data_IF_867812279813
#
_entry.id   IF_867812279813
#
_cell.length_a   1.000
_cell.length_b   1.000
_cell.length_c   1.000
_cell.angle_alpha   90.00
_cell.angle_beta   90.00
_cell.angle_gamma   90.00
#
_symmetry.space_group_name_H-M   'P 1'
#
loop_
_entity.id
_entity.type
_entity.pdbx_description
1 polymer ?
#
# COMPACT_ATOMS: atom_id res chain seq x y z
N UNK A 1 -1.79 -3.70 -21.84
CA UNK A 1 -2.59 -4.34 -20.76
C UNK A 1 -1.40 -4.51 -19.51
N UNK A 2 -0.53 -5.76 -20.21
CA UNK A 2 0.31 -6.83 -19.57
C UNK A 2 1.13 -5.90 -18.65
N UNK A 3 1.78 -5.20 -19.39
CA UNK A 3 2.88 -4.21 -18.64
C UNK A 3 2.87 -3.93 -17.68
N UNK A 4 1.72 -3.28 -17.56
CA UNK A 4 1.35 -2.51 -15.87
C UNK A 4 1.41 -3.33 -14.77
N UNK A 5 0.68 -4.32 -15.14
CA UNK A 5 0.38 -5.62 -14.29
C UNK A 5 1.45 -6.16 -13.71
N UNK A 6 2.45 -6.38 -14.87
CA UNK A 6 3.75 -7.23 -15.18
C UNK A 6 4.81 -6.13 -13.93
N UNK A 7 4.82 -4.78 -14.37
CA UNK A 7 5.28 -4.10 -13.43
C UNK A 7 5.29 -4.11 -12.51
N UNK A 8 3.35 -4.08 -11.57
CA UNK A 8 3.05 -4.50 -10.10
C UNK A 8 3.59 -5.55 -10.10
N UNK A 9 3.68 -6.16 -10.75
CA UNK A 9 3.94 -7.88 -9.95
C UNK A 9 5.47 -7.87 -9.60
N UNK A 10 6.59 -7.93 -10.69
CA UNK A 10 7.68 -7.01 -10.03
C UNK A 10 8.14 -6.57 -9.03
N UNK A 11 7.29 -5.19 -8.88
CA UNK A 11 7.10 -4.78 -7.70
C UNK A 11 6.90 -4.93 -6.39
N UNK A 12 6.25 -6.42 -6.59
CA UNK A 12 6.07 -7.21 -4.69
C UNK A 12 7.39 -7.61 -4.27
N UNK A 13 7.01 -7.39 -3.58
CA UNK A 13 8.34 -7.67 -2.63
C UNK A 13 7.81 -9.07 -1.37
N UNK A 14 8.15 -9.93 -1.15
CA UNK A 14 7.65 -11.36 0.03
C UNK A 14 8.24 -10.63 1.58
N UNK A 15 7.18 -10.73 1.77
CA UNK A 15 7.18 -10.78 3.33
C UNK A 15 7.21 -11.77 4.18
N UNK A 16 8.19 -12.48 4.74
CA UNK A 16 8.11 -13.26 5.74
C UNK A 16 7.18 -13.44 6.93
N UNK A 17 6.88 -14.53 7.08
CA UNK A 17 5.97 -14.81 8.62
C UNK A 17 6.81 -14.37 9.34
N UNK A 18 6.04 -13.59 10.53
CA UNK A 18 6.58 -13.20 12.19
C UNK A 18 5.47 -12.92 12.87
N UNK A 19 6.45 -11.66 13.67
CA UNK A 19 5.71 -11.18 14.87
C UNK A 19 5.22 -9.88 15.09
N UNK A 20 4.73 -8.99 14.95
CA UNK A 20 4.53 -7.51 15.33
C UNK A 20 3.81 -7.24 16.85
N UNK A 21 4.21 -6.33 17.74
CA UNK A 21 4.51 -5.94 18.81
C UNK A 21 3.51 -4.54 17.93
N UNK A 22 1.87 -4.35 18.47
CA UNK A 22 0.86 -3.33 18.40
C UNK A 22 1.00 -2.64 19.40
N UNK A 23 0.86 -1.01 19.70
CA UNK A 23 0.22 -0.59 20.94
C UNK A 23 -0.67 0.68 20.65
N UNK A 24 -1.52 0.87 21.18
CA UNK A 24 -2.12 2.07 21.16
C UNK A 24 -1.90 2.96 22.90
N UNK A 25 -1.06 4.24 22.64
CA UNK A 25 -0.62 4.74 23.93
C UNK A 25 -1.71 5.11 24.77
N UNK A 26 -3.03 5.68 24.22
CA UNK A 26 -4.12 6.62 24.79
C UNK A 26 -4.51 5.57 25.83
N UNK A 27 -4.85 3.78 25.31
CA UNK A 27 -5.06 3.09 26.63
C UNK A 27 -3.83 2.44 26.99
N UNK A 28 -2.91 3.04 27.25
CA UNK A 28 -1.42 2.14 27.40
C UNK A 28 -1.50 0.37 26.90
N UNK A 29 -2.03 0.20 26.18
CA UNK A 29 -2.27 -1.24 25.48
C UNK A 29 -1.15 -1.28 24.72
N UNK A 30 -0.64 -2.62 24.88
CA UNK A 30 0.11 -3.40 24.17
C UNK A 30 -0.42 -4.87 23.59
N UNK A 31 0.02 -5.22 22.55
CA UNK A 31 -0.14 -6.98 22.11
C UNK A 31 0.32 -7.28 21.03
N UNK A 32 0.80 -8.14 20.53
CA UNK A 32 1.34 -9.04 19.60
C UNK A 32 0.46 -9.76 18.60
N UNK A 33 0.62 -9.79 17.41
CA UNK A 33 -0.13 -10.20 16.16
C UNK A 33 1.00 -10.68 15.63
N UNK A 34 0.48 -11.95 15.37
CA UNK A 34 1.13 -13.07 14.18
C UNK A 34 0.27 -12.84 12.80
N UNK A 35 1.88 -12.84 11.94
CA UNK A 35 1.94 -12.30 10.23
C UNK A 35 2.53 -13.41 9.48
N UNK A 36 1.38 -14.04 8.63
CA UNK A 36 1.51 -14.63 7.78
C UNK A 36 2.37 -14.30 6.87
N UNK A 37 2.75 -15.43 5.89
CA UNK A 37 3.52 -14.41 4.50
C UNK A 37 2.46 -13.81 3.63
N UNK A 38 2.96 -12.56 3.14
CA UNK A 38 2.22 -11.95 2.24
C UNK A 38 3.45 -11.10 1.07
N UNK A 39 2.79 -10.75 -0.17
CA UNK A 39 3.42 -9.75 -0.88
C UNK A 39 3.00 -8.22 -0.70
N UNK A 40 4.00 -7.55 -0.62
CA UNK A 40 3.95 -6.02 -0.23
C UNK A 40 3.97 -5.20 -1.50
N UNK A 41 3.66 -4.32 -1.89
CA UNK A 41 4.36 -3.15 -3.19
C UNK A 41 5.59 -2.83 -2.67
N UNK A 42 6.64 -2.74 -3.39
CA UNK A 42 7.24 -2.28 -3.13
C UNK A 42 7.29 -0.53 -2.65
N UNK A 43 6.89 0.25 -3.49
CA UNK A 43 6.58 1.39 -3.27
C UNK A 43 4.74 2.12 -3.29
N UNK A 44 4.34 3.25 -2.49
CA UNK A 44 3.01 3.24 -2.38
C UNK A 44 2.43 3.51 -4.15
N UNK A 45 1.41 3.27 -3.99
CA UNK A 45 0.55 3.60 -5.38
C UNK A 45 0.77 4.84 -6.30
N UNK A 46 1.27 5.13 -7.67
CA UNK A 46 1.77 6.05 -7.98
C UNK A 46 0.85 6.90 -8.66
N UNK A 47 0.95 7.93 -9.45
CA UNK A 47 -0.42 8.43 -9.86
C UNK A 47 -0.51 7.66 -11.62
N UNK A 48 0.61 7.50 -12.31
CA UNK A 48 0.73 6.65 -13.60
C UNK A 48 -0.21 5.61 -13.58
N UNK A 49 0.14 4.32 -12.37
CA UNK A 49 -0.33 3.16 -12.06
C UNK A 49 -1.68 3.62 -11.53
N UNK A 50 -1.96 4.53 -11.27
CA UNK A 50 -3.84 4.26 -10.68
C UNK A 50 -4.60 4.87 -11.75
N UNK A 51 -3.85 5.99 -12.49
CA UNK A 51 -5.03 6.52 -13.85
C UNK A 51 -4.24 5.16 -14.94
N UNK A 52 -3.09 4.08 -15.03
CA UNK A 52 -3.49 3.21 -16.32
C UNK A 52 -4.37 2.25 -15.80
N UNK A 53 -4.52 2.04 -14.93
CA UNK A 53 -5.59 0.86 -14.12
C UNK A 53 -6.67 1.25 -14.20
N UNK A 54 -7.32 2.08 -13.94
CA UNK A 54 -8.45 2.91 -13.51
C UNK A 54 -9.33 3.56 -15.21
N UNK A 55 -8.28 3.34 -16.20
CA UNK A 55 -8.95 4.09 -17.28
C UNK A 55 -9.52 6.15 -17.09
N UNK A 56 -8.97 5.92 -15.98
CA UNK A 56 -9.10 7.48 -15.73
C UNK A 56 -8.65 8.44 -16.99
N UNK A 57 -9.29 9.81 -16.95
CA UNK A 57 -8.35 10.76 -18.29
C UNK A 57 -7.59 11.59 -17.23
N UNK A 58 -6.00 11.45 -17.52
CA UNK A 58 -5.13 12.14 -17.13
C UNK A 58 -5.30 13.60 -17.55
N UNK A 59 -5.55 14.43 -16.85
CA UNK A 59 -5.44 16.24 -16.65
C UNK A 59 -4.25 16.97 -17.13
N UNK A 60 -3.47 16.57 -17.90
CA UNK A 60 -1.93 17.09 -18.14
C UNK A 60 -0.94 16.45 -17.44
N UNK A 61 0.20 16.43 -16.95
CA UNK A 61 1.65 16.09 -16.88
C UNK A 61 1.52 14.87 -15.45
N UNK A 62 0.58 13.71 -16.00
CA UNK A 62 0.42 12.64 -15.18
C UNK A 62 1.39 11.64 -15.47
N UNK A 63 2.36 11.69 -16.04
CA UNK A 63 3.81 10.71 -16.01
C UNK A 63 4.35 11.02 -14.62
N UNK A 64 4.06 11.00 -13.32
CA UNK A 64 4.67 11.35 -12.31
C UNK A 64 4.77 9.96 -11.50
N UNK A 65 5.98 9.70 -11.32
CA UNK A 65 6.33 8.84 -10.49
C UNK A 65 5.94 9.21 -8.70
N UNK A 66 4.95 10.66 -8.56
CA UNK A 66 4.48 11.02 -7.26
C UNK A 66 3.22 9.71 -6.81
N UNK A 67 2.85 9.76 -5.49
CA UNK A 67 1.82 8.89 -4.75
C UNK A 67 1.04 9.47 -5.51
N UNK A 68 -0.06 8.78 -5.37
CA UNK A 68 -1.68 9.13 -5.71
C UNK A 68 -1.98 9.75 -4.38
N UNK A 69 -3.02 11.00 -4.32
CA UNK A 69 -3.55 11.05 -3.29
C UNK A 69 -5.16 12.05 -3.72
N UNK A 70 -5.55 12.36 -2.69
CA UNK A 70 -6.69 12.59 -2.49
C UNK A 70 -7.65 11.82 -2.73
N UNK A 71 -7.80 10.61 -2.67
CA UNK A 71 -8.39 8.92 -2.70
C UNK A 71 -8.96 8.84 -1.88
N UNK A 72 -10.40 8.51 -1.86
CA UNK A 72 -11.25 7.74 -0.79
C UNK A 72 -10.57 6.44 -0.45
N UNK A 73 -10.88 5.69 0.92
CA UNK A 73 -10.88 4.18 1.23
C UNK A 73 -11.53 3.43 0.59
N UNK A 74 -12.53 3.86 0.03
CA UNK A 74 -13.61 3.05 -1.22
C UNK A 74 -12.57 3.06 -2.70
N UNK A 75 -12.19 4.17 -3.19
CA UNK A 75 -11.13 4.11 -4.49
C UNK A 75 -10.27 3.40 -4.36
N UNK A 76 -9.54 3.15 -3.39
CA UNK A 76 -8.36 2.42 -3.07
C UNK A 76 -8.85 0.72 -2.96
N UNK A 77 -10.04 0.56 -2.26
CA UNK A 77 -10.34 -0.88 -2.74
C UNK A 77 -10.78 -1.66 -3.90
N UNK A 78 -11.27 -0.25 -4.29
CA UNK A 78 -12.28 -0.06 -5.70
C UNK A 78 -10.88 -0.64 -6.65
N UNK A 79 -9.97 0.10 -6.29
CA UNK A 79 -8.25 0.03 -7.66
C UNK A 79 -8.00 -1.35 -6.84
N UNK A 80 -7.91 -2.20 -5.84
CA UNK A 80 -7.53 -3.44 -5.67
C UNK A 80 -8.55 -4.45 -5.99
N UNK A 81 -9.63 -3.93 -6.40
CA UNK A 81 -10.43 -5.02 -7.16
C UNK A 81 -10.05 -5.12 -8.06
N UNK A 82 -10.27 -3.84 -9.01
CA UNK A 82 -10.43 -3.72 -10.57
C UNK A 82 -8.60 -4.38 -11.15
N UNK A 83 -7.51 -4.31 -10.10
CA UNK A 83 -6.10 -4.46 -10.21
C UNK A 83 -6.42 -6.20 -10.51
N UNK A 84 -7.48 -6.84 -8.86
CA UNK A 84 -7.30 -8.36 -9.12
C UNK A 84 -7.73 -8.58 -10.61
N UNK A 85 -8.83 -8.25 -10.96
CA UNK A 85 -9.39 -8.18 -11.77
C UNK A 85 -9.12 -8.49 -13.87
N UNK A 86 -8.22 -7.38 -13.17
CA UNK A 86 -7.21 -6.90 -14.97
C UNK A 86 -5.93 -7.98 -14.97
N UNK A 87 -5.87 -8.61 -13.50
CA UNK A 87 -4.79 -9.98 -13.67
C UNK A 87 -5.52 -11.05 -13.98
N UNK A 88 -6.49 -10.99 -13.92
CA UNK A 88 -7.35 -12.55 -13.17
C UNK A 88 -7.51 -12.94 -12.37
N UNK A 89 -7.04 -12.35 -10.92
CA UNK A 89 -7.10 -12.89 -10.03
C UNK A 89 -9.22 -12.73 -9.31
N UNK A 90 -9.25 -13.25 -8.20
CA UNK A 90 -10.26 -12.85 -7.59
C UNK A 90 -10.43 -12.12 -6.74
N UNK A 91 -11.26 -11.16 -7.21
CA UNK A 91 -11.48 -9.93 -5.98
C UNK A 91 -11.79 -10.05 -4.45
N UNK A 92 -10.67 -9.37 -3.99
CA UNK A 92 -10.74 -9.42 -2.69
C UNK A 92 -11.70 -9.22 -1.74
N UNK A 93 -12.46 -8.00 -2.19
CA UNK A 93 -13.83 -7.24 -1.21
C UNK A 93 -14.56 -7.71 -2.44
N UNK A 94 -16.30 -7.98 -1.83
CA UNK A 94 -17.25 -7.86 -1.87
C UNK A 94 -17.54 -6.83 -1.90
N UNK A 95 -18.18 -6.04 -2.71
CA UNK A 95 -18.70 -4.63 -3.06
C UNK A 95 -20.27 -4.23 -3.12
N UNK A 96 -21.47 -3.95 -2.26
CA UNK A 96 -22.45 -4.03 -2.89
C UNK A 96 -23.04 -2.95 -4.41
N UNK A 97 -24.45 -3.10 -4.50
CA UNK A 97 -23.84 -2.26 -5.75
C UNK A 97 -24.38 -0.54 -5.54
N UNK A 98 -24.61 -0.23 -4.25
CA UNK A 98 -24.47 1.19 -3.94
C UNK A 98 -22.73 1.60 -3.96
N UNK A 99 -21.88 0.42 -3.58
CA UNK A 99 -20.29 0.30 -3.84
C UNK A 99 -20.24 0.62 -2.58
N UNK A 100 -20.51 -0.36 -1.06
CA UNK A 100 -20.42 -0.25 0.12
C UNK A 100 -19.67 -1.64 0.38
N UNK A 101 -18.39 -1.72 0.81
CA UNK A 101 -18.10 -2.90 1.29
C UNK A 101 -19.13 -3.80 2.15
N UNK A 102 -18.95 -5.07 1.56
CA UNK A 102 -20.08 -6.01 2.29
C UNK A 102 -18.97 -6.86 2.83
N UNK A 103 -17.48 -7.39 2.40
CA UNK A 103 -17.33 -8.11 3.34
C UNK A 103 -15.86 -8.67 2.69
N UNK A 104 -14.46 -9.19 3.25
CA UNK A 104 -13.25 -9.60 2.85
C UNK A 104 -13.27 -10.76 2.90
N UNK A 105 -13.09 -11.45 1.46
CA UNK A 105 -12.58 -13.12 1.83
C UNK A 105 -11.20 -12.91 1.81
N UNK A 106 -10.52 -13.40 2.61
CA UNK A 106 -8.68 -13.74 3.12
C UNK A 106 -8.28 -15.31 2.19
N UNK A 107 -9.52 -16.09 2.20
CA UNK A 107 -8.91 -17.43 1.50
C UNK A 107 -8.38 -16.91 -0.66
N UNK A 108 -9.07 -15.83 -0.75
CA UNK A 108 -8.68 -15.40 -2.16
C UNK A 108 -7.46 -14.71 -2.38
N UNK A 109 -6.86 -14.61 -3.73
CA UNK A 109 -5.41 -14.73 -3.69
C UNK A 109 -5.47 -13.19 -4.84
N UNK A 110 -6.93 -11.96 -4.35
CA UNK A 110 -6.30 -10.69 -4.77
C UNK A 110 -5.64 -9.78 -4.53
N UNK A 111 -5.44 -8.35 -4.98
CA UNK A 111 -4.74 -7.43 -4.54
C UNK A 111 -5.59 -7.02 -2.99
N UNK A 112 -5.27 -6.27 -2.12
CA UNK A 112 -5.96 -5.71 -1.18
C UNK A 112 -5.25 -4.52 -0.31
N UNK A 113 -5.56 -4.09 0.43
CA UNK A 113 -4.37 -3.10 1.71
C UNK A 113 -4.16 -4.42 2.50
N UNK A 114 -2.63 -4.04 3.11
CA UNK A 114 -2.73 -4.54 4.20
C UNK A 114 -3.36 -3.75 5.16
N UNK A 115 -3.37 -4.98 6.27
CA UNK A 115 -3.79 -4.78 7.49
C UNK A 115 -2.51 -3.76 8.51
N UNK A 116 -3.14 -2.79 9.51
CA UNK A 116 -2.17 -2.04 10.26
C UNK A 116 -1.06 -3.17 10.82
N UNK A 117 -1.36 -4.20 10.97
CA UNK A 117 -0.08 -5.10 11.44
C UNK A 117 1.09 -6.04 10.05
N UNK A 118 0.35 -5.99 9.16
CA UNK A 118 1.01 -6.36 8.71
C UNK A 118 1.92 -4.69 7.70
N UNK A 119 1.40 -3.80 7.75
CA UNK A 119 1.97 -2.99 7.62
C UNK A 119 3.26 -2.02 8.28
N UNK A 120 3.20 -1.93 9.76
CA UNK A 120 3.95 -2.10 10.99
C UNK A 120 4.93 -3.10 10.63
N UNK A 121 4.55 -4.34 10.35
CA UNK A 121 5.87 -5.31 10.12
C UNK A 121 6.67 -5.15 9.08
N UNK A 122 6.05 -4.88 8.26
CA UNK A 122 6.95 -4.81 6.78
C UNK A 122 7.39 -3.27 6.73
N UNK A 123 7.21 -2.41 7.37
CA UNK A 123 7.85 -0.91 7.50
C UNK A 123 9.01 -0.83 8.52
N UNK A 124 8.72 -1.67 9.78
CA UNK A 124 9.93 -1.81 10.54
C UNK A 124 11.22 -2.84 10.41
N UNK A 125 11.07 -3.58 9.37
CA UNK A 125 11.36 -4.84 8.53
C UNK A 125 12.92 -5.38 9.48
N UNK A 126 11.82 -5.87 11.02
CA UNK A 126 12.91 -5.96 12.51
C UNK A 126 13.72 -5.12 12.68
N UNK A 127 13.78 -4.00 12.68
CA UNK A 127 14.15 -2.89 13.64
C UNK A 127 13.43 -2.72 14.91
N UNK A 128 14.24 -2.41 15.90
CA UNK A 128 13.15 -1.81 16.97
C UNK A 128 13.02 -0.31 17.09
N UNK A 129 11.77 0.08 17.67
CA UNK A 129 11.43 0.98 17.46
C UNK A 129 10.47 1.66 17.02
N UNK A 130 10.25 3.15 16.97
CA UNK A 130 8.90 3.72 15.93
C UNK A 130 9.44 3.68 14.49
N UNK A 131 10.48 3.97 13.94
CA UNK A 131 11.33 4.37 12.82
C UNK A 131 12.37 3.46 12.48
N UNK A 132 12.81 2.58 11.05
CA UNK A 132 13.72 2.24 10.66
C UNK A 132 14.89 2.50 10.65
N UNK A 133 15.04 3.96 10.82
CA UNK A 133 16.09 4.83 10.54
C UNK A 133 16.08 6.73 10.79
N UNK A 134 16.46 7.56 10.75
CA UNK A 134 16.28 8.58 10.57
C UNK A 134 15.53 9.82 9.88
N UNK A 135 14.53 9.99 10.59
CA UNK A 135 13.19 10.63 10.03
C UNK A 135 13.63 11.23 8.49
N UNK A 136 14.43 12.36 8.58
CA UNK A 136 14.99 13.18 7.41
C UNK A 136 15.37 12.04 5.88
N UNK A 137 16.28 11.31 6.44
CA UNK A 137 17.14 10.18 5.19
C UNK A 137 15.44 9.12 4.84
N UNK A 138 14.61 8.60 5.80
CA UNK A 138 13.45 7.22 5.63
C UNK A 138 12.48 8.18 4.89
N UNK A 139 11.96 9.61 5.14
CA UNK A 139 10.36 9.70 4.97
C UNK A 139 10.43 11.10 3.94
N UNK A 140 9.39 11.49 3.28
CA UNK A 140 9.09 12.84 3.05
C UNK A 140 7.81 13.51 4.08
N UNK A 141 8.58 14.40 4.81
CA UNK A 141 7.08 15.24 5.84
C UNK A 141 7.21 16.46 5.56
N UNK A 142 6.60 17.31 5.89
CA UNK A 142 6.52 18.68 6.13
C UNK A 142 7.17 19.63 6.23
N UNK A 143 8.77 19.62 7.34
CA UNK A 143 9.76 20.08 7.24
C UNK A 143 10.77 19.92 6.25
N UNK A 144 10.68 18.98 5.01
CA UNK A 144 11.90 18.60 4.13
C UNK A 144 11.48 18.29 3.02
N UNK A 145 9.80 18.43 2.53
CA UNK A 145 9.45 18.31 1.44
C UNK A 145 9.36 19.70 0.61
N UNK A 146 9.09 20.76 1.23
CA UNK A 146 8.91 22.04 1.03
C UNK A 146 7.35 21.91 0.52
N UNK A 147 6.80 21.30 1.48
CA UNK A 147 5.00 21.38 1.00
C UNK A 147 4.49 21.09 -0.32
N UNK A 148 5.41 20.15 -1.09
CA UNK A 148 5.35 19.34 -1.84
C UNK A 148 5.47 17.60 -2.00
N UNK A 149 4.25 17.58 -3.00
CA UNK A 149 4.22 15.87 -2.85
C UNK A 149 5.70 15.49 -3.91
N UNK A 150 6.38 14.26 -3.32
CA UNK A 150 7.97 14.22 -3.77
C UNK A 150 7.47 12.54 -4.42
N UNK A 151 8.23 12.21 -5.46
CA UNK A 151 8.32 11.31 -6.08
C UNK A 151 8.68 9.93 -5.17
N UNK A 152 7.89 8.83 -5.40
CA UNK A 152 8.21 7.50 -4.64
C UNK A 152 10.01 7.39 -5.23
N UNK A 153 10.42 6.74 -3.73
CA UNK A 153 11.51 5.73 -4.25
C UNK A 153 12.84 6.53 -3.77
N UNK A 154 12.58 7.81 -3.29
CA UNK A 154 13.47 8.87 -3.56
C UNK A 154 14.44 8.99 -1.95
N UNK A 155 14.20 8.36 -0.65
CA UNK A 155 14.64 8.10 0.27
C UNK A 155 15.34 6.85 0.57
N UNK A 156 15.94 6.85 1.97
CA UNK A 156 16.62 5.01 1.97
C UNK A 156 15.54 4.44 2.19
N UNK A 157 15.68 2.84 1.76
CA UNK A 157 14.93 1.94 1.91
C UNK A 157 15.22 1.72 3.25
N UNK A 158 13.87 0.94 3.40
CA UNK A 158 14.41 -0.17 5.10
C UNK A 158 14.77 -1.53 4.42
N UNK A 159 14.88 -2.59 5.29
CA UNK A 159 16.29 -3.96 5.23
C UNK A 159 14.46 -4.40 4.03
#
# INVERSE_FOLDING_TARGET
LNRFIDQVYFNMVKIPAGKVELRDDRIKKEWQVQIKPFLLAKYVLTVELFYSITNRALNGNENSNKPVVNISWNDAIMFCNLLSKKAGLKEYYSVSNSGQIVSCNLDLNGYRLPSEAEWQYACKAGTPGYTYGELQKIAWYNENSNGQIRDVGKKEPNA
#
